data_IF_637757025877
#
_entry.id   IF_637757025877
#
_cell.length_a   1.000
_cell.length_b   1.000
_cell.length_c   1.000
_cell.angle_alpha   90.00
_cell.angle_beta   90.00
_cell.angle_gamma   90.00
#
_symmetry.space_group_name_H-M   'P 1'
#
loop_
_entity.id
_entity.type
_entity.pdbx_description
1 polymer ?
#
# COMPACT_ATOMS: atom_id res chain seq x y z
N UNK A 1 32.03 -15.53 10.70
CA UNK A 1 32.69 -14.82 10.23
C UNK A 1 32.74 -13.52 10.37
N UNK A 2 33.93 -12.60 10.74
CA UNK A 2 33.63 -11.20 11.16
C UNK A 2 33.34 -10.40 10.10
N UNK A 3 31.84 -9.38 10.48
CA UNK A 3 31.91 -8.61 9.60
C UNK A 3 31.95 -7.00 9.77
N UNK A 4 32.60 -6.15 8.87
CA UNK A 4 32.46 -4.78 9.28
C UNK A 4 31.30 -4.16 8.71
N UNK A 5 30.43 -3.62 9.87
CA UNK A 5 29.69 -2.28 9.49
C UNK A 5 29.99 -0.96 9.12
N UNK A 6 29.25 -0.33 8.32
CA UNK A 6 29.31 0.97 8.04
C UNK A 6 28.28 1.53 7.65
N UNK A 7 28.34 3.03 7.87
CA UNK A 7 27.14 4.08 8.05
C UNK A 7 27.61 4.14 6.51
N UNK A 8 25.70 4.60 5.61
CA UNK A 8 26.39 4.99 4.08
C UNK A 8 26.28 6.90 4.48
N UNK A 9 27.40 7.12 4.02
CA UNK A 9 27.78 8.57 3.83
C UNK A 9 28.56 9.66 2.27
N UNK A 10 28.68 8.47 1.80
CA UNK A 10 29.06 8.82 0.30
C UNK A 10 28.57 8.27 -0.92
N UNK A 11 28.71 9.05 -1.97
CA UNK A 11 28.12 8.69 -3.36
C UNK A 11 27.85 6.98 -3.46
N UNK A 12 29.59 6.65 -3.47
CA UNK A 12 29.93 5.50 -3.41
C UNK A 12 28.70 4.30 -2.76
N UNK A 13 28.82 5.08 -1.05
CA UNK A 13 28.30 3.91 -0.58
C UNK A 13 26.50 3.75 -0.45
N UNK A 14 26.32 5.10 -1.34
CA UNK A 14 24.96 4.85 -1.98
C UNK A 14 24.94 3.90 -3.16
N UNK A 15 25.56 4.27 -3.98
CA UNK A 15 25.96 3.10 -4.46
C UNK A 15 25.83 1.72 -4.59
N UNK A 16 26.66 1.17 -3.44
CA UNK A 16 26.49 0.08 -2.74
C UNK A 16 25.32 -0.32 -2.43
N UNK A 17 24.63 0.80 -1.47
CA UNK A 17 23.38 0.31 -1.13
C UNK A 17 22.39 -0.01 -1.82
N UNK A 18 22.45 0.36 -2.97
CA UNK A 18 21.10 0.48 -3.99
C UNK A 18 21.42 -0.93 -5.28
N UNK A 19 22.87 -1.38 -4.74
CA UNK A 19 23.06 -2.09 -6.39
C UNK A 19 23.09 -3.82 -5.37
N UNK A 20 23.16 -4.05 -4.07
CA UNK A 20 23.01 -4.96 -3.58
C UNK A 20 22.05 -5.80 -3.83
N UNK A 21 21.07 -5.29 -3.74
CA UNK A 21 19.94 -6.48 -3.80
C UNK A 21 20.08 -6.99 -5.66
N UNK A 22 20.83 -6.21 -6.59
CA UNK A 22 20.72 -6.76 -7.68
C UNK A 22 21.66 -7.78 -8.22
N UNK A 23 22.78 -7.86 -6.81
CA UNK A 23 23.49 -9.06 -6.65
C UNK A 23 22.74 -10.21 -5.55
N UNK A 24 22.07 -10.11 -5.53
CA UNK A 24 21.54 -11.28 -4.22
C UNK A 24 20.02 -11.67 -5.16
N UNK A 25 19.70 -10.89 -5.60
CA UNK A 25 18.67 -11.62 -6.45
C UNK A 25 19.07 -11.68 -8.24
N UNK A 26 20.11 -11.67 -8.55
CA UNK A 26 20.81 -12.11 -10.23
C UNK A 26 19.78 -13.02 -10.38
N UNK A 27 19.56 -14.56 -9.82
CA UNK A 27 19.34 -15.55 -9.95
C UNK A 27 17.73 -15.97 -9.51
N UNK A 28 16.86 -15.18 -9.60
CA UNK A 28 15.77 -14.60 -9.00
C UNK A 28 15.12 -14.14 -9.88
N UNK A 29 14.23 -14.93 -10.66
CA UNK A 29 13.66 -14.52 -11.82
C UNK A 29 12.06 -13.85 -11.36
N UNK A 30 11.51 -13.98 -10.24
CA UNK A 30 10.48 -12.85 -9.61
C UNK A 30 10.56 -12.24 -9.14
N UNK A 31 12.38 -11.86 -8.99
CA UNK A 31 12.46 -10.42 -8.17
C UNK A 31 12.52 -9.07 -9.64
N UNK A 32 11.84 -8.19 -9.53
CA UNK A 32 11.86 -6.90 -10.02
C UNK A 32 12.64 -5.91 -9.85
N UNK A 33 13.70 -5.38 -10.32
CA UNK A 33 14.59 -4.91 -9.97
C UNK A 33 13.55 -3.12 -9.91
N UNK A 34 13.74 -2.25 -8.76
CA UNK A 34 13.03 -1.04 -8.60
C UNK A 34 13.70 0.20 -9.14
N UNK A 35 13.16 1.03 -9.85
CA UNK A 35 13.76 2.32 -10.29
C UNK A 35 14.82 2.81 -8.77
N UNK A 36 16.19 2.92 -9.80
CA UNK A 36 17.03 3.69 -8.19
C UNK A 36 17.39 4.65 -7.84
N UNK A 37 15.92 5.62 -8.23
CA UNK A 37 15.31 7.00 -8.30
C UNK A 37 14.64 6.73 -6.98
N UNK A 38 13.76 5.56 -7.00
CA UNK A 38 11.93 5.33 -6.12
C UNK A 38 12.90 4.79 -4.63
N UNK A 39 14.27 4.26 -4.69
CA UNK A 39 14.60 3.67 -3.33
C UNK A 39 15.54 5.45 -3.05
N UNK A 40 16.83 6.03 -3.87
CA UNK A 40 16.94 7.30 -3.51
C UNK A 40 15.96 8.57 -3.06
N UNK A 41 14.64 8.70 -3.72
CA UNK A 41 13.82 9.15 -3.02
C UNK A 41 13.23 9.32 -1.41
N UNK A 42 13.49 8.11 -0.99
CA UNK A 42 13.00 7.91 0.03
C UNK A 42 14.03 8.19 1.51
N UNK A 43 14.91 8.37 0.42
CA UNK A 43 16.40 9.30 1.70
C UNK A 43 16.57 10.29 1.27
N UNK A 44 15.99 11.11 0.61
CA UNK A 44 16.13 12.39 0.31
C UNK A 44 15.53 13.45 0.97
N UNK A 45 16.03 13.73 1.57
CA UNK A 45 15.49 14.94 2.62
C UNK A 45 14.64 15.98 1.45
N UNK A 46 14.82 16.51 0.46
CA UNK A 46 14.15 17.24 -0.32
C UNK A 46 13.04 16.62 -0.97
N UNK A 47 12.53 15.30 -0.50
CA UNK A 47 11.47 14.75 -1.74
C UNK A 47 10.67 13.60 -0.78
N UNK A 48 11.23 13.44 0.49
CA UNK A 48 10.47 12.99 1.26
C UNK A 48 10.18 13.69 2.67
N UNK A 49 8.80 13.68 2.90
CA UNK A 49 8.20 14.73 3.84
C UNK A 49 8.48 14.10 5.58
N UNK A 50 8.53 13.03 5.48
CA UNK A 50 9.00 12.26 6.62
C UNK A 50 10.20 12.40 6.97
N UNK A 51 11.27 13.43 6.79
CA UNK A 51 11.90 14.22 6.81
C UNK A 51 12.03 15.33 8.20
N UNK A 52 10.80 15.73 8.10
CA UNK A 52 10.51 17.38 8.70
C UNK A 52 10.69 16.93 9.57
N UNK A 53 9.97 15.57 10.44
CA UNK A 53 9.67 15.46 11.69
C UNK A 53 11.19 13.96 12.21
N UNK A 54 11.66 13.41 11.41
CA UNK A 54 12.09 12.56 11.57
C UNK A 54 13.61 12.21 10.98
N UNK A 55 14.10 11.41 11.06
CA UNK A 55 15.72 10.86 10.63
C UNK A 55 15.47 9.30 9.87
N UNK A 56 16.76 9.02 8.84
CA UNK A 56 16.99 7.92 8.82
C UNK A 56 18.63 7.87 8.97
N UNK A 57 19.01 6.57 8.56
CA UNK A 57 20.14 6.09 8.70
C UNK A 57 20.31 4.89 8.15
N UNK A 58 21.27 4.29 7.18
CA UNK A 58 21.73 2.99 6.76
C UNK A 58 23.30 2.67 6.86
N UNK A 59 23.09 1.08 6.62
CA UNK A 59 24.87 0.61 6.91
C UNK A 59 24.42 -0.30 5.53
N UNK A 60 25.58 -0.52 5.53
CA UNK A 60 25.97 -1.07 4.74
C UNK A 60 27.43 -2.64 5.66
N UNK A 61 27.27 -3.95 5.26
CA UNK A 61 27.76 -4.98 5.73
C UNK A 61 28.85 -5.36 4.75
N UNK A 62 30.47 -5.73 5.19
CA UNK A 62 31.34 -6.30 4.36
C UNK A 62 31.63 -7.65 5.01
N UNK A 63 32.26 -8.46 4.54
CA UNK A 63 32.82 -9.57 4.76
C UNK A 63 34.08 -9.28 4.92
N UNK A 64 34.98 -10.52 5.04
CA UNK A 64 36.59 -10.56 5.72
C UNK A 64 37.22 -9.82 3.87
N UNK A 65 36.70 -9.99 2.91
CA UNK A 65 37.20 -9.83 1.78
C UNK A 65 36.81 -8.23 0.80
N UNK A 66 36.09 -7.46 1.76
CA UNK A 66 35.57 -6.17 1.25
C UNK A 66 34.24 -6.08 0.90
N UNK A 67 33.69 -7.42 0.18
CA UNK A 67 32.50 -7.93 -0.42
C UNK A 67 31.39 -6.86 0.20
N UNK A 68 30.83 -6.43 -0.45
CA UNK A 68 29.14 -6.28 0.29
C UNK A 68 28.36 -7.00 0.70
N UNK A 69 27.58 -7.41 1.84
CA UNK A 69 27.16 -8.85 1.93
C UNK A 69 25.89 -8.79 2.74
N UNK A 70 25.98 -7.36 3.05
CA UNK A 70 24.33 -6.70 4.17
C UNK A 70 23.57 -5.69 3.41
N UNK A 71 23.07 -4.96 3.97
CA UNK A 71 22.69 -3.63 4.12
C UNK A 71 21.07 -3.76 5.33
N UNK A 72 20.79 -2.48 5.54
CA UNK A 72 19.85 -2.04 6.69
C UNK A 72 19.42 -0.67 6.52
N UNK A 73 18.22 0.13 6.35
CA UNK A 73 18.06 0.97 6.90
C UNK A 73 16.92 1.28 8.54
N UNK A 74 17.26 2.21 9.31
CA UNK A 74 16.92 2.51 10.09
C UNK A 74 15.78 4.18 10.57
N UNK A 75 14.83 4.10 10.92
CA UNK A 75 13.98 5.37 11.02
C UNK A 75 13.13 5.81 11.29
N UNK A 76 13.12 6.92 12.18
CA UNK A 76 11.87 7.12 12.91
C UNK A 76 10.99 8.75 12.72
N UNK A 77 10.36 8.84 13.15
CA UNK A 77 9.19 10.29 12.97
C UNK A 77 9.15 10.37 14.24
N UNK A 78 9.02 11.39 14.55
CA UNK A 78 8.83 12.18 16.32
C UNK A 78 7.41 12.43 16.26
N UNK A 79 6.89 12.88 15.16
CA UNK A 79 5.26 13.32 15.12
C UNK A 79 4.01 11.46 15.02
N UNK A 80 5.03 10.58 14.89
CA UNK A 80 4.20 9.41 14.51
C UNK A 80 4.27 8.16 15.27
N UNK A 81 5.97 8.84 15.75
CA UNK A 81 6.16 7.46 16.80
C UNK A 81 5.41 7.29 18.07
N UNK A 82 4.20 7.39 18.43
CA UNK A 82 3.22 7.43 19.40
C UNK A 82 2.31 7.22 18.97
N UNK A 83 1.77 7.56 16.97
CA UNK A 83 0.41 7.16 17.09
C UNK A 83 -0.02 6.09 16.80
N UNK A 84 -1.28 5.52 17.58
CA UNK A 84 -1.20 3.70 17.50
C UNK A 84 -0.77 2.95 17.84
N UNK A 85 0.27 3.44 18.92
CA UNK A 85 1.26 2.79 19.96
C UNK A 85 1.59 2.88 21.33
N UNK A 86 2.00 1.84 21.97
CA UNK A 86 1.89 1.86 23.38
C UNK A 86 3.01 2.15 23.79
N UNK A 87 3.77 2.81 22.83
CA UNK A 87 5.50 3.37 22.83
C UNK A 87 6.07 3.88 21.79
N UNK A 88 6.95 4.73 22.14
CA UNK A 88 7.32 5.53 20.96
C UNK A 88 8.17 3.91 19.96
N UNK A 89 8.00 4.11 18.36
CA UNK A 89 7.74 3.21 17.79
C UNK A 89 8.66 3.48 16.63
N UNK A 90 9.89 3.35 16.12
CA UNK A 90 10.74 3.46 15.01
C UNK A 90 10.34 2.35 13.73
N UNK A 91 11.18 2.09 12.99
CA UNK A 91 11.17 1.62 11.84
C UNK A 91 12.74 0.76 11.11
N UNK A 92 12.35 -0.31 10.58
CA UNK A 92 13.93 -0.49 9.60
C UNK A 92 12.98 -1.41 8.63
N UNK A 93 13.39 -1.25 7.61
CA UNK A 93 13.53 -1.67 6.37
C UNK A 93 14.79 -1.72 5.60
N UNK A 94 14.48 -1.87 4.04
CA UNK A 94 15.56 -2.06 3.19
C UNK A 94 16.52 -3.30 3.63
N UNK A 95 16.12 -4.16 4.23
CA UNK A 95 17.20 -5.23 5.01
C UNK A 95 17.48 -6.04 3.72
N UNK A 96 19.08 -6.45 3.34
CA UNK A 96 19.45 -7.16 2.73
C UNK A 96 20.27 -8.32 3.71
N UNK A 97 20.41 -9.40 3.28
CA UNK A 97 21.66 -10.04 3.72
C UNK A 97 21.66 -11.48 2.81
N UNK A 98 22.91 -11.87 2.84
CA UNK A 98 23.29 -13.01 2.52
C UNK A 98 22.43 -14.23 3.79
N UNK A 99 22.35 -15.34 3.61
CA UNK A 99 21.94 -16.66 4.37
C UNK A 99 22.63 -16.67 5.43
N UNK A 100 23.08 -15.67 6.29
CA UNK A 100 23.96 -15.61 7.30
C UNK A 100 23.33 -14.85 9.15
N UNK A 101 22.80 -15.62 9.78
CA UNK A 101 22.18 -15.60 10.83
C UNK A 101 23.14 -14.28 11.48
N UNK A 102 24.33 -14.46 11.69
CA UNK A 102 25.01 -13.50 12.23
C UNK A 102 25.20 -12.24 11.62
N UNK A 103 25.33 -11.83 10.49
CA UNK A 103 25.04 -10.82 9.56
C UNK A 103 23.90 -10.10 10.09
N UNK A 104 23.21 -10.83 9.92
CA UNK A 104 21.43 -10.46 10.00
C UNK A 104 21.20 -9.59 11.49
N UNK A 105 21.97 -10.40 12.13
CA UNK A 105 21.76 -9.65 13.83
C UNK A 105 22.06 -8.75 14.54
N UNK A 106 23.60 -8.64 13.64
CA UNK A 106 24.74 -7.27 13.44
C UNK A 106 23.74 -6.04 12.91
N UNK A 107 23.25 -6.59 11.82
CA UNK A 107 22.27 -5.45 11.20
C UNK A 107 20.98 -5.31 12.25
N UNK A 108 20.63 -5.79 12.74
CA UNK A 108 19.65 -5.59 13.38
C UNK A 108 19.72 -4.79 14.77
N UNK A 109 20.99 -5.41 15.14
CA UNK A 109 21.16 -5.17 16.38
C UNK A 109 21.53 -3.20 16.03
N UNK A 110 22.83 -3.12 15.06
CA UNK A 110 23.25 -1.31 14.54
C UNK A 110 21.56 -0.75 14.14
N UNK A 111 20.31 -1.14 14.01
CA UNK A 111 19.23 -0.24 13.53
C UNK A 111 18.85 0.00 15.06
N UNK A 112 18.15 -1.13 15.99
CA UNK A 112 18.24 -0.87 17.13
C UNK A 112 18.47 -0.30 17.99
N UNK A 113 20.02 -0.30 18.21
CA UNK A 113 20.93 0.74 18.80
C UNK A 113 20.99 2.02 18.69
N UNK A 114 20.39 2.16 17.25
CA UNK A 114 20.89 3.74 16.95
C UNK A 114 19.41 4.14 16.95
N UNK A 115 18.18 3.64 17.13
CA UNK A 115 16.64 3.75 17.56
C UNK A 115 16.47 4.17 19.03
N UNK A 116 17.01 3.44 19.42
CA UNK A 116 17.50 3.69 21.15
C UNK A 116 18.21 4.74 21.70
N UNK A 117 18.80 5.32 20.79
CA UNK A 117 19.81 6.45 21.35
C UNK A 117 19.01 7.82 20.47
N UNK A 118 17.72 7.38 19.90
CA UNK A 118 17.23 8.36 19.78
C UNK A 118 15.40 8.24 20.00
N UNK A 119 15.24 7.40 21.52
CA UNK A 119 14.12 7.50 22.16
C UNK A 119 13.11 6.65 21.45
N UNK A 120 13.62 5.50 21.03
CA UNK A 120 12.75 4.85 20.42
C UNK A 120 12.70 3.80 20.86
N UNK A 121 11.85 3.12 21.72
CA UNK A 121 11.12 0.99 22.43
C UNK A 121 11.18 0.34 22.27
N UNK A 122 10.74 0.45 20.63
CA UNK A 122 10.40 -0.43 19.64
C UNK A 122 10.85 -0.35 18.14
N UNK A 123 11.06 -1.44 16.87
CA UNK A 123 11.35 -1.07 16.26
C UNK A 123 9.94 -1.87 15.12
N UNK A 124 9.55 -1.51 14.20
CA UNK A 124 8.55 -2.36 12.79
C UNK A 124 9.19 -2.79 12.04
N UNK A 125 8.91 -3.43 11.33
CA UNK A 125 10.09 -4.04 10.47
C UNK A 125 9.58 -5.22 9.26
N UNK A 126 10.34 -5.41 8.32
CA UNK A 126 10.46 -4.45 7.48
C UNK A 126 9.67 -3.59 7.05
N UNK A 127 9.93 -2.47 6.95
CA UNK A 127 8.66 -1.44 6.18
C UNK A 127 9.66 -0.33 5.88
N UNK A 128 8.65 1.10 5.24
CA UNK A 128 9.40 1.97 4.25
C UNK A 128 9.33 3.12 5.58
N UNK A 129 10.61 4.36 4.97
CA UNK A 129 10.82 5.82 5.60
C UNK A 129 9.62 6.51 4.89
N UNK A 130 8.30 6.27 5.12
CA UNK A 130 7.27 7.29 4.46
C UNK A 130 5.80 6.43 4.01
N UNK A 131 5.35 6.52 2.93
CA UNK A 131 4.22 5.44 2.40
C UNK A 131 4.18 3.85 2.52
N UNK A 132 3.06 3.91 3.50
CA UNK A 132 2.68 2.33 3.45
C UNK A 132 2.42 1.51 2.40
N UNK A 133 2.30 2.32 1.54
CA UNK A 133 1.97 1.26 -0.14
C UNK A 133 3.23 1.13 -0.95
N UNK A 134 4.50 1.41 0.30
CA UNK A 134 5.94 1.28 -0.56
C UNK A 134 6.53 0.36 -0.08
N UNK A 135 6.92 -0.70 -0.09
CA UNK A 135 8.71 -1.62 0.68
C UNK A 135 7.60 -1.70 2.11
N UNK A 136 6.94 -2.06 1.78
CA UNK A 136 6.30 -2.58 3.13
C UNK A 136 5.70 -4.11 3.81
N UNK A 137 6.66 -4.84 4.43
CA UNK A 137 6.33 -6.09 5.06
C UNK A 137 7.21 -6.72 4.67
N UNK A 138 7.57 -7.95 5.07
CA UNK A 138 8.70 -9.21 4.50
C UNK A 138 7.06 -10.18 3.73
N UNK A 139 7.76 -10.53 2.84
CA UNK A 139 6.83 -11.25 2.09
C UNK A 139 7.31 -13.04 2.84
N UNK A 140 6.29 -13.56 2.87
CA UNK A 140 6.30 -14.87 3.99
C UNK A 140 5.49 -16.41 2.71
N UNK A 141 4.80 -15.65 2.13
CA UNK A 141 3.77 -16.95 1.05
C UNK A 141 3.59 -15.87 -0.05
N UNK A 142 4.05 -16.55 -1.31
CA UNK A 142 3.69 -16.44 -2.90
C UNK A 142 5.05 -16.44 -3.60
N UNK A 143 5.81 -17.06 -3.17
CA UNK A 143 7.47 -16.71 -3.63
C UNK A 143 7.58 -16.66 -5.19
N UNK A 144 6.81 -17.74 -5.73
CA UNK A 144 6.70 -18.26 -6.40
C UNK A 144 5.91 -17.10 -7.79
N UNK A 145 5.41 -15.76 -6.90
CA UNK A 145 4.74 -15.11 -7.86
C UNK A 145 5.61 -13.55 -7.87
N UNK A 146 5.79 -12.78 -8.89
CA UNK A 146 6.06 -11.37 -9.00
C UNK A 146 5.52 -10.51 -8.26
N UNK A 147 6.51 -9.31 -7.37
CA UNK A 147 5.88 -8.64 -6.54
C UNK A 147 4.93 -7.45 -7.73
N UNK A 148 3.79 -6.80 -7.10
CA UNK A 148 3.80 -5.28 -7.85
C UNK A 148 4.87 -4.62 -7.70
N UNK A 149 4.55 -3.55 -8.57
CA UNK A 149 5.33 -2.22 -7.99
C UNK A 149 5.34 -1.63 -7.04
N UNK A 150 6.60 -1.47 -7.07
CA UNK A 150 7.11 -1.04 -5.18
C UNK A 150 6.61 -1.96 -4.44
N UNK A 151 6.20 -3.15 -4.35
CA UNK A 151 6.31 -4.01 -3.20
C UNK A 151 7.27 -4.73 -3.08
N UNK A 152 7.27 -4.92 -1.57
CA UNK A 152 8.64 -5.74 -1.05
C UNK A 152 8.61 -7.86 -2.15
N UNK A 153 9.94 -7.93 -2.49
CA UNK A 153 10.40 -9.58 -2.28
C UNK A 153 11.39 -9.59 -1.89
N UNK A 154 11.65 -11.10 -0.68
CA UNK A 154 12.82 -11.14 -0.34
C UNK A 154 12.79 -13.03 -0.67
N UNK A 155 14.03 -13.49 -0.21
CA UNK A 155 14.30 -14.43 0.34
C UNK A 155 13.64 -15.33 1.13
N UNK A 156 12.87 -16.74 1.29
CA UNK A 156 12.23 -17.24 2.55
C UNK A 156 13.37 -17.47 3.52
N UNK A 157 13.99 -17.35 3.53
CA UNK A 157 14.96 -17.53 4.59
C UNK A 157 15.16 -16.35 5.87
N UNK A 158 14.98 -15.12 4.98
CA UNK A 158 14.90 -13.60 5.81
C UNK A 158 13.47 -13.86 7.35
N UNK A 159 12.36 -14.07 6.97
CA UNK A 159 11.35 -15.06 7.78
C UNK A 159 12.20 -15.39 8.65
N UNK A 160 12.65 -16.93 8.97
CA UNK A 160 13.72 -17.08 9.54
C UNK A 160 14.29 -15.86 10.87
N UNK A 161 14.82 -15.26 10.31
CA UNK A 161 16.38 -14.05 10.42
C UNK A 161 15.67 -13.10 11.39
N UNK A 162 14.47 -12.65 11.01
CA UNK A 162 13.24 -11.88 11.83
C UNK A 162 13.24 -12.60 13.06
N UNK A 163 12.39 -13.66 12.89
CA UNK A 163 11.62 -14.45 13.93
C UNK A 163 12.94 -15.09 14.73
N UNK A 164 13.96 -15.55 14.85
CA UNK A 164 14.58 -15.97 15.54
C UNK A 164 15.75 -14.52 16.55
N UNK A 165 15.62 -13.64 15.91
CA UNK A 165 16.14 -12.36 16.37
C UNK A 165 15.02 -11.78 17.88
N UNK A 166 13.93 -12.66 17.55
CA UNK A 166 12.31 -12.06 18.15
C UNK A 166 11.93 -11.35 17.80
N UNK A 167 11.73 -10.72 16.71
CA UNK A 167 10.79 -10.06 15.82
C UNK A 167 9.37 -11.31 16.37
N UNK A 168 8.00 -10.24 16.35
CA UNK A 168 6.80 -10.56 16.51
C UNK A 168 6.01 -10.28 15.56
N UNK A 169 5.02 -11.28 14.95
CA UNK A 169 4.05 -10.82 13.84
C UNK A 169 2.72 -9.45 14.51
N UNK A 170 3.03 -8.39 14.11
CA UNK A 170 2.10 -7.05 14.40
C UNK A 170 1.28 -7.46 13.57
N UNK A 171 1.33 -7.79 12.20
CA UNK A 171 0.29 -8.01 11.45
C UNK A 171 0.65 -8.28 10.26
N UNK A 172 -0.43 -9.19 9.56
CA UNK A 172 -0.45 -10.01 8.10
C UNK A 172 -1.16 -9.36 7.33
N UNK A 173 -0.02 -8.71 6.29
CA UNK A 173 -0.82 -8.35 4.43
C UNK A 173 -1.04 -8.99 3.82
N UNK A 174 -2.37 -9.32 3.13
CA UNK A 174 -2.71 -10.13 2.36
C UNK A 174 -3.22 -9.59 0.98
N UNK A 175 -2.42 -9.45 -0.02
CA UNK A 175 -1.88 -9.47 -1.33
C UNK A 175 -3.50 -10.45 -1.98
N UNK A 176 -4.21 -10.17 -3.08
CA UNK A 176 -5.37 -10.54 -3.28
C UNK A 176 -5.62 -10.42 -4.94
N UNK A 177 -5.30 -11.48 -6.13
CA UNK A 177 -5.52 -12.09 -6.73
C UNK A 177 -6.64 -12.57 -7.98
N UNK A 178 -7.35 -12.42 -9.10
CA UNK A 178 -8.05 -13.08 -9.57
C UNK A 178 -7.44 -12.86 -11.40
N UNK A 179 -8.27 -13.98 -12.04
CA UNK A 179 -8.37 -13.51 -13.62
C UNK A 179 -9.28 -12.54 -13.95
N UNK A 180 -9.39 -11.81 -14.56
CA UNK A 180 -9.86 -11.22 -15.73
C UNK A 180 -10.88 -11.72 -16.45
N UNK A 181 -12.04 -11.99 -16.18
CA UNK A 181 -12.88 -12.94 -17.33
C UNK A 181 -14.48 -12.33 -16.63
N UNK A 182 -15.56 -12.99 -17.79
CA UNK A 182 -16.85 -11.74 -17.82
C UNK A 182 -17.57 -13.44 -17.40
N UNK A 183 -18.69 -13.03 -16.07
CA UNK A 183 -19.31 -13.97 -16.14
C UNK A 183 -18.93 -14.77 -14.23
N UNK A 184 -17.90 -14.17 -13.76
CA UNK A 184 -17.07 -14.57 -12.59
C UNK A 184 -17.62 -13.77 -11.50
N UNK A 185 -18.39 -13.33 -11.86
CA UNK A 185 -19.13 -12.58 -10.32
C UNK A 185 -19.74 -13.45 -9.71
N UNK A 186 -20.36 -12.91 -8.05
CA UNK A 186 -21.21 -14.00 -7.57
C UNK A 186 -22.46 -13.51 -8.20
N UNK A 187 -23.70 -14.79 -8.08
CA UNK A 187 -24.88 -14.11 -8.51
C UNK A 187 -25.37 -13.48 -7.87
N UNK A 188 -25.25 -12.75 -6.15
CA UNK A 188 -25.41 -11.61 -5.35
C UNK A 188 -25.10 -10.51 -5.59
N UNK A 189 -23.56 -10.49 -6.53
CA UNK A 189 -23.48 -9.32 -6.82
C UNK A 189 -24.19 -9.01 -8.36
N UNK A 190 -24.61 -10.00 -8.75
CA UNK A 190 -25.44 -9.67 -9.86
C UNK A 190 -26.90 -9.06 -9.68
N UNK A 191 -27.79 -9.69 -8.85
CA UNK A 191 -29.23 -8.93 -8.11
C UNK A 191 -28.60 -8.28 -7.35
N UNK A 192 -27.53 -7.53 -6.87
CA UNK A 192 -27.26 -6.05 -6.32
C UNK A 192 -27.47 -5.27 -7.08
N UNK A 193 -26.91 -5.11 -8.52
CA UNK A 193 -26.38 -4.41 -9.22
C UNK A 193 -28.03 -4.36 -10.24
N UNK A 194 -28.34 -5.45 -10.34
CA UNK A 194 -29.88 -5.03 -10.88
C UNK A 194 -30.98 -4.12 -10.22
N UNK A 195 -30.67 -4.50 -9.03
CA UNK A 195 -31.50 -2.96 -7.94
C UNK A 195 -30.92 -2.02 -8.13
N UNK A 196 -29.71 -1.66 -8.40
CA UNK A 196 -28.79 0.16 -8.62
C UNK A 196 -29.19 0.32 -9.88
N UNK A 197 -29.47 -0.69 -10.96
CA UNK A 197 -29.90 -0.30 -12.10
C UNK A 197 -31.05 0.69 -12.61
N UNK A 198 -31.81 -0.35 -11.58
CA UNK A 198 -33.59 -0.05 -11.24
C UNK A 198 -33.54 1.75 -10.98
N UNK A 199 -32.68 2.33 -10.37
CA UNK A 199 -32.48 3.07 -9.87
C UNK A 199 -31.19 4.49 -10.82
N UNK A 200 -32.27 5.16 -11.36
CA UNK A 200 -31.67 6.39 -12.09
C UNK A 200 -31.04 6.99 -11.46
N UNK A 201 -31.08 7.53 -10.54
CA UNK A 201 -29.72 8.19 -9.72
C UNK A 201 -28.18 7.74 -9.31
N UNK A 202 -27.98 6.63 -9.54
CA UNK A 202 -26.88 5.46 -9.39
C UNK A 202 -26.52 5.84 -10.59
N UNK A 203 -25.08 5.89 -11.04
CA UNK A 203 -24.35 6.12 -11.90
C UNK A 203 -22.91 5.52 -12.08
N UNK A 204 -22.35 4.62 -12.59
CA UNK A 204 -21.21 3.72 -12.53
C UNK A 204 -20.25 4.18 -14.07
N UNK A 205 -19.15 4.70 -13.93
CA UNK A 205 -18.67 4.71 -15.35
C UNK A 205 -17.05 5.03 -14.70
N UNK A 206 -16.50 4.40 -16.11
CA UNK A 206 -14.69 4.79 -16.03
C UNK A 206 -14.24 6.29 -16.42
N UNK A 207 -13.66 6.90 -15.78
CA UNK A 207 -13.15 8.20 -15.75
C UNK A 207 -12.96 9.32 -17.18
N UNK A 208 -13.07 9.76 -17.78
CA UNK A 208 -12.41 10.36 -18.91
C UNK A 208 -11.10 11.43 -18.89
N UNK A 209 -10.39 11.60 -19.83
CA UNK A 209 -9.23 11.80 -19.69
C UNK A 209 -9.44 13.47 -19.45
N UNK A 210 -10.36 14.13 -20.61
CA UNK A 210 -11.24 15.71 -20.25
C UNK A 210 -11.70 16.10 -19.70
N UNK A 211 -12.28 15.15 -18.46
CA UNK A 211 -12.44 15.49 -17.10
C UNK A 211 -12.02 15.53 -16.19
N UNK A 212 -10.71 15.62 -16.48
CA UNK A 212 -9.52 15.33 -14.85
C UNK A 212 -9.91 16.11 -13.77
N UNK A 213 -10.15 17.07 -13.79
CA UNK A 213 -10.58 18.42 -13.21
C UNK A 213 -11.26 17.54 -12.21
N UNK A 214 -12.40 17.09 -12.55
CA UNK A 214 -14.23 16.77 -11.68
C UNK A 214 -13.45 15.44 -11.22
N UNK A 215 -12.68 14.66 -12.08
CA UNK A 215 -12.24 13.23 -11.22
C UNK A 215 -11.00 14.02 -10.38
N UNK A 216 -10.14 14.60 -9.79
CA UNK A 216 -9.56 15.20 -9.10
C UNK A 216 -10.43 15.13 -7.77
N UNK A 217 -11.65 16.44 -7.76
CA UNK A 217 -12.49 16.59 -7.15
C UNK A 217 -13.24 15.38 -6.39
N UNK A 218 -13.67 14.65 -7.42
CA UNK A 218 -14.75 13.48 -6.86
C UNK A 218 -13.07 12.76 -6.25
N UNK A 219 -12.13 12.27 -6.33
CA UNK A 219 -11.30 12.08 -5.83
C UNK A 219 -11.18 12.32 -4.29
N UNK A 220 -11.32 13.20 -3.96
CA UNK A 220 -10.66 14.34 -2.72
C UNK A 220 -11.85 14.38 -1.82
N UNK A 221 -12.89 14.45 -2.20
CA UNK A 221 -14.02 14.21 -1.55
C UNK A 221 -14.67 13.37 -1.09
N UNK A 222 -14.88 11.60 -2.09
CA UNK A 222 -15.10 10.66 -1.60
C UNK A 222 -13.95 9.67 -0.70
N UNK A 223 -12.45 10.46 -1.16
CA UNK A 223 -11.32 10.00 0.05
C UNK A 223 -11.49 10.47 1.18
N UNK A 224 -11.66 11.90 1.34
CA UNK A 224 -11.79 12.71 2.42
C UNK A 224 -12.98 12.12 3.64
N UNK A 225 -14.52 11.75 2.88
CA UNK A 225 -15.55 11.23 3.32
C UNK A 225 -15.52 9.27 3.65
N UNK A 226 -14.68 9.06 2.84
CA UNK A 226 -14.55 7.19 3.12
C UNK A 226 -13.47 7.60 4.65
N UNK A 227 -12.55 7.86 4.87
CA UNK A 227 -11.41 7.94 5.41
C UNK A 227 -11.57 8.96 6.93
N UNK A 228 -12.29 9.74 6.72
CA UNK A 228 -12.75 10.45 8.00
C UNK A 228 -13.17 9.81 9.46
N UNK A 229 -13.23 8.59 8.86
CA UNK A 229 -13.60 7.88 10.06
C UNK A 229 -12.52 7.25 10.94
N UNK A 230 -11.04 7.06 10.51
CA UNK A 230 -9.93 6.37 10.58
C UNK A 230 -9.14 7.03 11.58
N UNK A 231 -8.79 7.12 12.86
CA UNK A 231 -7.87 7.84 13.69
C UNK A 231 -6.79 7.92 12.89
N UNK A 232 -5.80 9.18 13.06
CA UNK A 232 -4.60 9.71 11.98
C UNK A 232 -4.50 9.72 10.84
N UNK A 233 -5.46 9.44 9.55
CA UNK A 233 -5.66 9.82 8.48
C UNK A 233 -6.08 11.69 8.88
N UNK A 234 -5.14 11.68 7.84
CA UNK A 234 -5.43 13.63 7.43
C UNK A 234 -6.24 13.77 5.93
N UNK A 235 -7.04 14.80 6.17
CA UNK A 235 -7.76 14.85 5.27
C UNK A 235 -6.82 15.50 4.34
N UNK A 236 -7.54 14.82 2.79
CA UNK A 236 -6.49 15.24 1.45
C UNK A 236 -6.66 16.89 0.77
N UNK A 237 -5.77 17.65 1.04
CA UNK A 237 -6.42 18.74 0.57
C UNK A 237 -6.22 18.90 -1.23
N UNK A 238 -6.07 19.98 -2.20
CA UNK A 238 -6.49 19.92 -3.39
C UNK A 238 -4.98 20.23 -3.63
N UNK A 239 -4.54 20.66 -3.26
CA UNK A 239 -2.69 20.10 -3.96
C UNK A 239 -2.31 19.04 -3.63
N UNK A 240 -2.30 18.28 -2.80
CA UNK A 240 -2.04 16.57 -2.73
C UNK A 240 -3.06 16.03 -3.63
N UNK A 241 -4.18 15.82 -3.45
CA UNK A 241 -4.93 15.01 -4.99
C UNK A 241 -4.25 15.88 -5.81
N UNK A 242 -4.49 17.02 -6.15
CA UNK A 242 -3.34 17.30 -7.54
C UNK A 242 -2.25 16.85 -7.79
N UNK A 243 -0.89 17.13 -7.09
CA UNK A 243 -0.14 16.21 -6.57
C UNK A 243 0.10 14.75 -7.53
N UNK A 244 -1.24 14.01 -6.38
CA UNK A 244 -0.83 12.43 -6.91
C UNK A 244 -1.75 12.05 -7.86
N UNK A 245 -2.23 12.91 -8.48
CA UNK A 245 -2.57 12.65 -9.92
C UNK A 245 -2.04 13.14 -10.77
N UNK A 246 -1.07 13.83 -10.97
CA UNK A 246 -0.19 14.17 -11.57
C UNK A 246 1.35 13.56 -11.85
N UNK A 247 1.22 12.82 -10.86
CA UNK A 247 2.18 11.63 -10.74
C UNK A 247 1.39 10.43 -11.54
N UNK A 248 -0.02 10.17 -10.73
CA UNK A 248 0.02 8.91 -12.21
C UNK A 248 -0.83 9.34 -13.40
N UNK A 249 -1.03 10.22 -13.67
CA UNK A 249 -0.98 10.82 -15.07
C UNK A 249 -0.55 9.87 -16.08
N UNK A 250 0.87 9.74 -16.30
CA UNK A 250 1.86 9.41 -17.07
C UNK A 250 1.58 7.46 -17.55
N UNK A 251 1.40 7.36 -16.32
CA UNK A 251 0.66 5.39 -16.16
C UNK A 251 -0.65 5.55 -16.63
N UNK A 252 -1.61 6.30 -15.68
CA UNK A 252 -3.07 6.10 -15.49
C UNK A 252 -3.48 5.66 -17.22
N UNK A 253 -4.34 4.53 -17.00
CA UNK A 253 -5.44 3.97 -18.02
C UNK A 253 -6.84 4.33 -17.63
N UNK A 254 -7.84 5.14 -17.86
CA UNK A 254 -8.91 5.67 -18.18
C UNK A 254 -9.78 4.38 -17.65
N UNK A 255 -9.70 3.64 -18.61
CA UNK A 255 -10.35 1.99 -18.34
C UNK A 255 -10.33 1.93 -17.31
N UNK A 256 -9.19 1.51 -16.19
CA UNK A 256 -8.93 1.02 -14.99
C UNK A 256 -9.63 2.02 -13.62
N UNK A 257 -9.81 3.22 -13.96
CA UNK A 257 -10.51 3.80 -12.71
C UNK A 257 -12.13 4.23 -12.63
N UNK A 258 -12.81 3.69 -11.86
CA UNK A 258 -13.99 3.78 -12.29
C UNK A 258 -14.64 4.25 -10.78
N UNK A 259 -15.65 5.85 -11.22
CA UNK A 259 -16.30 6.41 -10.48
C UNK A 259 -17.96 6.07 -9.88
N UNK A 260 -18.67 6.10 -8.80
CA UNK A 260 -19.83 5.67 -8.74
C UNK A 260 -20.40 7.44 -8.03
N UNK A 261 -21.68 7.49 -8.53
CA UNK A 261 -22.58 8.85 -8.38
C UNK A 261 -23.60 8.67 -8.03
N UNK A 262 -24.40 9.33 -7.02
CA UNK A 262 -25.76 9.50 -6.20
C UNK A 262 -26.18 10.51 -6.83
N UNK A 263 -27.28 11.16 -7.62
CA UNK A 263 -27.51 12.30 -8.28
C UNK A 263 -26.44 13.28 -8.54
N UNK A 264 -25.54 12.65 -8.97
CA UNK A 264 -24.52 13.76 -9.44
C UNK A 264 -23.15 13.72 -8.59
N UNK A 265 -23.81 13.35 -7.72
CA UNK A 265 -22.43 13.30 -6.45
C UNK A 265 -21.61 12.48 -6.23
N UNK A 266 -20.13 12.39 -6.57
CA UNK A 266 -19.59 11.39 -6.56
C UNK A 266 -19.30 10.52 -4.84
N UNK A 267 -19.63 9.24 -4.85
CA UNK A 267 -19.57 8.48 -3.43
C UNK A 267 -18.97 7.67 -3.49
N UNK A 268 -18.46 6.75 -4.40
CA UNK A 268 -17.57 5.93 -4.60
C UNK A 268 -16.16 6.01 -5.23
N UNK A 269 -15.06 5.20 -5.58
CA UNK A 269 -14.18 5.08 -6.27
C UNK A 269 -13.49 3.70 -6.54
N UNK A 270 -12.97 3.63 -7.45
CA UNK A 270 -12.29 2.07 -7.80
C UNK A 270 -10.91 2.33 -8.63
N UNK A 271 -10.08 2.45 -7.89
CA UNK A 271 -8.81 3.12 -8.90
C UNK A 271 -8.08 1.88 -9.13
N UNK A 272 -7.16 1.24 -10.07
CA UNK A 272 -6.70 0.59 -10.64
C UNK A 272 -5.79 0.77 -11.60
N UNK A 273 -4.58 0.57 -11.79
CA UNK A 273 -3.62 1.15 -12.89
C UNK A 273 -2.82 0.10 -13.27
N UNK A 274 -2.16 0.21 -14.56
CA UNK A 274 -1.02 -0.71 -15.41
C UNK A 274 -0.12 -1.09 -14.14
N UNK A 275 0.16 -2.41 -13.72
CA UNK A 275 1.15 -2.92 -12.82
C UNK A 275 2.80 -2.84 -13.67
N UNK A 276 3.80 -1.74 -13.63
CA UNK A 276 4.25 -1.45 -14.17
C UNK A 276 5.89 -2.41 -13.82
N UNK A 277 5.58 -3.46 -12.55
CA UNK A 277 6.51 -4.07 -12.97
C UNK A 277 6.82 -5.48 -14.11
N UNK A 278 5.92 -5.50 -14.81
CA UNK A 278 5.58 -6.29 -16.25
C UNK A 278 6.64 -5.86 -17.09
N UNK A 279 7.30 -4.52 -17.00
CA UNK A 279 7.71 -3.74 -17.90
C UNK A 279 9.19 -3.35 -17.49
N UNK A 280 9.23 -2.93 -16.71
CA UNK A 280 10.57 -2.51 -15.39
C UNK A 280 11.71 -2.89 -15.45
N UNK A 281 11.45 -4.56 -15.37
CA UNK A 281 12.54 -5.27 -14.28
C UNK A 281 13.61 -5.02 -15.72
N UNK A 282 13.61 -5.12 -17.12
CA UNK A 282 14.42 -5.06 -18.50
C UNK A 282 15.21 -3.69 -18.25
N UNK A 283 15.37 -3.03 -17.15
CA UNK A 283 16.17 -1.42 -17.02
C UNK A 283 16.81 -1.68 -16.07
N UNK A 284 17.07 -2.79 -15.40
CA UNK A 284 18.16 -3.02 -13.91
C UNK A 284 18.00 -1.66 -13.24
N UNK A 285 16.65 -0.57 -12.62
CA UNK A 285 16.67 0.28 -12.11
C UNK A 285 17.16 1.96 -12.70
N UNK A 286 17.67 1.59 -13.86
CA UNK A 286 17.95 2.86 -14.87
C UNK A 286 16.76 3.46 -15.30
N UNK A 287 16.41 4.56 -15.66
CA UNK A 287 15.25 4.98 -15.93
C UNK A 287 15.58 6.72 -16.82
N UNK A 288 17.17 6.46 -17.61
CA UNK A 288 17.27 7.58 -18.41
C UNK A 288 16.43 7.76 -19.71
N UNK A 289 16.59 8.52 -20.54
CA UNK A 289 15.58 9.25 -21.40
C UNK A 289 15.21 7.75 -22.88
N UNK A 290 16.19 7.06 -22.87
CA UNK A 290 15.79 5.91 -24.05
C UNK A 290 15.14 5.11 -23.21
N UNK A 291 15.41 4.77 -22.07
CA UNK A 291 14.13 3.97 -21.36
C UNK A 291 12.96 4.19 -20.86
N UNK A 292 12.43 5.83 -20.58
CA UNK A 292 11.53 6.36 -20.62
C UNK A 292 11.11 6.31 -22.17
N UNK A 293 11.44 6.52 -23.14
CA UNK A 293 10.71 6.51 -24.51
C UNK A 293 10.19 4.49 -24.23
N UNK A 294 11.29 3.69 -24.41
CA UNK A 294 10.70 2.20 -24.11
C UNK A 294 9.65 2.09 -23.15
N UNK A 295 9.57 2.52 -21.86
CA UNK A 295 8.69 2.36 -21.17
C UNK A 295 7.46 2.96 -21.94
N UNK A 296 7.39 4.42 -22.09
CA UNK A 296 6.22 4.75 -22.58
C UNK A 296 5.78 3.67 -23.91
N UNK A 297 6.48 3.39 -25.19
CA UNK A 297 6.34 2.22 -26.05
C UNK A 297 5.35 1.45 -25.07
N UNK A 298 6.52 0.12 -24.53
CA UNK A 298 5.55 -0.94 -24.00
C UNK A 298 4.30 -0.69 -23.10
N UNK A 299 3.89 0.52 -22.35
CA UNK A 299 2.74 0.65 -21.86
C UNK A 299 1.84 1.15 -22.88
N UNK A 300 1.80 2.40 -23.91
CA UNK A 300 0.81 3.06 -24.49
C UNK A 300 0.18 1.98 -25.94
N UNK A 301 1.69 1.97 -26.24
CA UNK A 301 1.44 1.61 -28.01
C UNK A 301 1.43 0.06 -27.89
N UNK A 302 2.73 -0.51 -27.59
CA UNK A 302 2.87 -2.20 -27.54
C UNK A 302 1.70 -2.98 -26.56
N UNK A 303 1.09 -2.41 -25.71
CA UNK A 303 0.32 -2.73 -24.28
C UNK A 303 0.57 -3.99 -23.68
N UNK A 304 1.95 -4.04 -23.17
CA UNK A 304 2.65 -4.93 -22.81
C UNK A 304 2.42 -5.48 -21.35
N UNK A 305 1.53 -4.43 -20.88
CA UNK A 305 1.03 -4.98 -19.29
C UNK A 305 -0.25 -5.57 -19.36
N UNK A 306 -0.05 -6.73 -19.04
CA UNK A 306 -1.31 -7.78 -18.55
C UNK A 306 -1.73 -7.92 -17.22
N UNK A 307 -1.68 -7.17 -16.15
CA UNK A 307 -1.95 -7.15 -14.91
C UNK A 307 -2.12 -5.87 -14.97
N UNK A 308 -3.49 -5.75 -13.93
CA UNK A 308 -4.03 -4.75 -13.44
C UNK A 308 -3.83 -4.58 -12.26
N UNK A 309 -3.32 -3.52 -11.68
CA UNK A 309 -3.20 -3.22 -9.94
C UNK A 309 -4.30 -2.83 -9.63
N UNK A 310 -4.80 -2.85 -8.66
CA UNK A 310 -5.97 -2.61 -7.45
C UNK A 310 -5.31 -1.69 -6.39
N UNK A 311 -5.55 -0.19 -6.88
CA UNK A 311 -4.72 0.39 -6.27
C UNK A 311 -5.35 1.05 -4.77
N UNK A 312 -6.45 1.73 -5.07
CA UNK A 312 -7.12 2.07 -3.88
C UNK A 312 -8.94 1.99 -3.86
N UNK A 313 -9.46 1.47 -2.97
CA UNK A 313 -11.09 1.48 -2.98
C UNK A 313 -11.76 2.20 -2.17
N UNK A 314 -12.81 3.08 -2.03
CA UNK A 314 -13.76 3.81 -1.50
C UNK A 314 -14.87 3.54 -1.84
N UNK A 315 -15.95 3.33 -0.61
CA UNK A 315 -17.19 4.23 -0.87
C UNK A 315 -17.25 5.18 0.44
N UNK A 316 -18.50 6.12 0.25
CA UNK A 316 -18.38 7.59 1.24
C UNK A 316 -19.58 6.32 2.42
N UNK A 317 -19.59 6.85 3.75
CA UNK A 317 -20.09 5.72 4.70
C UNK A 317 -21.79 5.85 4.49
N UNK A 318 -22.21 7.09 4.04
CA UNK A 318 -23.81 6.61 3.80
C UNK A 318 -24.25 5.89 2.51
N UNK A 319 -23.03 5.29 1.99
CA UNK A 319 -23.83 4.50 0.64
C UNK A 319 -23.08 3.02 0.83
N UNK A 320 -22.14 2.84 1.70
CA UNK A 320 -21.75 1.22 2.11
C UNK A 320 -22.88 0.88 2.47
N UNK A 321 -23.00 -0.77 2.14
CA UNK A 321 -23.68 -1.92 2.62
C UNK A 321 -24.81 -1.77 0.82
N UNK A 322 -25.23 -0.55 0.46
CA UNK A 322 -26.06 -0.03 -0.49
C UNK A 322 -25.45 -1.47 -1.88
N UNK A 323 -24.41 -1.64 -1.77
CA UNK A 323 -23.76 -2.20 -3.05
C UNK A 323 -23.48 -1.29 -4.08
N UNK A 324 -23.24 0.09 -4.01
CA UNK A 324 -22.01 0.65 -4.75
C UNK A 324 -20.90 -0.17 -4.85
N UNK A 325 -20.05 -0.93 -4.08
CA UNK A 325 -19.18 -1.54 -4.72
C UNK A 325 -18.97 -2.90 -5.57
N UNK A 326 -20.23 -2.95 -5.51
CA UNK A 326 -21.06 -4.08 -6.62
C UNK A 326 -20.52 -3.92 -7.94
N UNK A 327 -21.53 -2.46 -7.86
CA UNK A 327 -21.75 -1.99 -9.31
C UNK A 327 -20.81 -1.36 -10.11
N UNK A 328 -19.45 -0.49 -9.38
CA UNK A 328 -18.35 -0.05 -9.59
C UNK A 328 -17.69 -1.47 -10.12
N UNK A 329 -17.44 -2.46 -9.62
CA UNK A 329 -17.03 -4.01 -10.45
C UNK A 329 -17.51 -4.66 -11.09
N UNK A 330 -18.97 -4.35 -11.58
CA UNK A 330 -19.70 -4.86 -12.51
C UNK A 330 -19.63 -3.72 -14.09
N UNK A 331 -19.62 -2.29 -13.52
CA UNK A 331 -19.12 -1.51 -14.92
C UNK A 331 -17.99 -2.22 -15.61
N UNK A 332 -16.82 -2.48 -14.63
CA UNK A 332 -15.24 -2.69 -15.06
C UNK A 332 -15.70 -4.24 -15.80
N UNK A 333 -16.60 -4.98 -15.08
CA UNK A 333 -16.64 -6.22 -15.71
C UNK A 333 -17.33 -5.79 -17.23
N UNK A 334 -18.27 -4.87 -17.47
CA UNK A 334 -18.76 -4.84 -18.94
C UNK A 334 -18.14 -3.64 -19.97
N UNK A 335 -17.13 -3.50 -19.52
CA UNK A 335 -15.86 -3.02 -19.96
C UNK A 335 -14.78 -4.32 -20.41
N UNK A 336 -14.73 -5.30 -19.37
CA UNK A 336 -13.81 -6.49 -20.03
C UNK A 336 -14.90 -7.52 -20.90
N UNK A 337 -16.04 -7.20 -21.41
CA UNK A 337 -17.05 -7.48 -22.32
C UNK A 337 -16.76 -7.09 -23.32
N UNK A 338 -16.60 -6.03 -23.50
CA UNK A 338 -16.13 -5.47 -25.18
C UNK A 338 -14.96 -5.85 -25.86
N UNK A 339 -14.04 -6.08 -24.84
CA UNK A 339 -12.63 -6.93 -25.06
C UNK A 339 -12.09 -6.70 -25.67
N UNK A 340 -11.61 -4.87 -25.06
CA UNK A 340 -10.60 -4.06 -25.41
C UNK A 340 -9.37 -4.14 -24.51
N UNK A 341 -9.68 -4.44 -23.51
CA UNK A 341 -8.69 -4.10 -22.50
C UNK A 341 -7.54 -5.43 -22.56
N UNK A 342 -6.30 -4.66 -22.73
CA UNK A 342 -5.14 -5.84 -22.68
C UNK A 342 -4.83 -6.77 -20.94
N UNK A 343 -5.52 -6.48 -20.13
CA UNK A 343 -5.47 -7.02 -18.88
C UNK A 343 -6.28 -8.44 -18.37
N UNK A 344 -5.31 -9.18 -18.31
CA UNK A 344 -6.06 -10.39 -17.83
C UNK A 344 -5.89 -10.97 -16.81
N UNK A 345 -5.57 -10.28 -15.58
CA UNK A 345 -5.43 -10.87 -14.54
C UNK A 345 -5.36 -9.41 -13.02
N UNK A 346 -6.53 -9.07 -12.36
CA UNK A 346 -6.43 -8.04 -11.25
C UNK A 346 -5.94 -8.45 -10.04
N UNK A 347 -4.64 -7.57 -9.55
CA UNK A 347 -4.46 -8.28 -8.31
C UNK A 347 -4.57 -6.90 -7.10
N UNK A 348 -4.93 -6.69 -6.07
CA UNK A 348 -4.95 -6.09 -4.97
C UNK A 348 -4.32 -5.76 -4.41
N UNK A 349 -3.86 -4.76 -3.89
CA UNK A 349 -2.92 -4.19 -2.82
C UNK A 349 -3.29 -4.71 -1.88
N UNK A 350 -2.02 -5.04 -0.71
CA UNK A 350 -2.26 -5.64 0.49
C UNK A 350 -3.50 -4.84 1.25
N UNK A 351 -4.05 -5.83 2.03
CA UNK A 351 -4.99 -5.55 2.87
C UNK A 351 -4.60 -6.35 4.30
N UNK A 352 -4.22 -5.98 5.49
CA UNK A 352 -3.96 -6.00 6.61
C UNK A 352 -4.96 -6.51 7.08
N UNK A 353 -4.86 -7.86 7.86
CA UNK A 353 -5.76 -8.69 8.89
C UNK A 353 -6.07 -7.78 9.97
N UNK A 354 -6.02 -6.90 10.41
CA UNK A 354 -6.59 -5.93 11.23
C UNK A 354 -7.83 -5.72 10.32
N UNK A 355 -7.90 -5.42 9.20
CA UNK A 355 -9.15 -4.66 8.31
C UNK A 355 -10.18 -5.85 7.98
N UNK A 356 -10.80 -6.55 8.86
CA UNK A 356 -11.40 -7.76 8.74
C UNK A 356 -12.99 -7.95 7.27
N UNK A 357 -13.20 -6.31 7.64
CA UNK A 357 -14.18 -5.82 6.46
C UNK A 357 -13.85 -5.88 5.19
N UNK A 358 -12.95 -5.28 4.54
CA UNK A 358 -12.23 -5.10 3.66
C UNK A 358 -11.72 -6.65 2.81
N UNK A 359 -11.22 -7.41 4.05
CA UNK A 359 -11.08 -8.97 3.15
C UNK A 359 -11.86 -9.54 3.25
N UNK A 360 -12.95 -9.02 3.66
CA UNK A 360 -14.78 -9.90 3.23
C UNK A 360 -14.89 -9.28 2.25
N UNK A 361 -15.02 -8.05 1.41
CA UNK A 361 -15.43 -7.11 0.50
C UNK A 361 -14.19 -7.57 -0.68
N UNK A 362 -13.49 -7.92 -0.38
CA UNK A 362 -12.75 -8.60 -1.72
C UNK A 362 -12.85 -9.90 -1.79
N UNK A 363 -12.60 -10.66 -0.99
CA UNK A 363 -13.20 -12.43 -1.25
C UNK A 363 -14.46 -12.66 -1.61
N UNK A 364 -16.07 -11.78 -0.96
CA UNK A 364 -16.90 -11.93 -1.19
C UNK A 364 -17.33 -11.34 -3.09
N UNK A 365 -16.91 -10.03 -2.46
CA UNK A 365 -17.49 -8.89 -4.14
C UNK A 365 -16.50 -9.10 -5.10
N UNK A 366 -15.00 -8.67 -4.97
CA UNK A 366 -14.30 -8.91 -6.01
C UNK A 366 -13.91 -10.54 -6.27
N UNK A 367 -14.87 -11.33 -5.46
CA UNK A 367 -14.12 -12.98 -6.29
C UNK A 367 -12.52 -13.20 -6.01
N UNK A 368 -11.95 -12.07 -5.22
CA UNK A 368 -10.51 -12.33 -5.87
C UNK A 368 -9.93 -13.70 -4.52
N UNK A 369 -9.11 -13.96 -4.49
CA UNK A 369 -7.90 -15.10 -4.01
C UNK A 369 -6.76 -14.60 -3.21
N UNK A 370 -6.49 -14.96 -2.03
CA UNK A 370 -5.22 -14.56 -1.69
C UNK A 370 -4.29 -15.03 -2.26
N UNK A 371 -3.24 -14.46 -2.85
CA UNK A 371 -2.18 -14.84 -3.40
C UNK A 371 -0.89 -14.50 -3.21
N UNK A 372 -0.60 -13.63 -2.44
CA UNK A 372 0.67 -13.40 -2.01
C UNK A 372 0.23 -12.94 0.16
N UNK A 373 1.79 -13.01 1.18
CA UNK A 373 1.07 -12.84 1.80
C UNK A 373 2.88 -12.36 2.64
N UNK A 374 2.26 -11.05 2.96
CA UNK A 374 3.85 -10.48 3.78
C UNK A 374 3.30 -9.90 5.20
N UNK A 375 4.30 -10.59 6.30
CA UNK A 375 3.92 -9.33 7.58
C UNK A 375 4.65 -8.27 7.60
N UNK A 376 4.00 -7.43 8.43
CA UNK A 376 4.85 -6.23 9.06
C UNK A 376 5.09 -6.87 10.58
N UNK A 377 6.26 -7.21 10.98
CA UNK A 377 7.15 -7.47 12.18
C UNK A 377 6.95 -6.32 13.18
N UNK A 378 7.25 -6.71 14.30
CA UNK A 378 7.82 -5.55 15.64
C UNK A 378 8.57 -6.18 16.84
N UNK A 379 9.47 -5.46 16.83
CA UNK A 379 10.30 -6.13 17.63
C UNK A 379 10.23 -4.85 19.45
N UNK A 380 10.01 -5.35 20.05
CA UNK A 380 10.22 -4.53 21.36
C UNK A 380 11.35 -4.88 22.17
N UNK A 381 12.01 -3.19 22.38
CA UNK A 381 13.73 -2.96 23.12
C UNK A 381 13.82 -4.18 24.58
N UNK A 382 12.09 -3.54 24.99
CA UNK A 382 12.15 -3.89 26.30
C UNK A 382 11.92 -5.55 26.36
N UNK A 383 12.46 -6.32 26.37
CA UNK A 383 11.68 -7.72 25.82
C UNK A 383 10.67 -8.12 27.12
N UNK A 384 10.71 -7.60 28.32
CA UNK A 384 9.89 -8.53 29.37
C UNK A 384 8.58 -7.44 29.44
N UNK A 385 7.96 -6.36 27.90
CA UNK A 385 7.35 -5.88 28.14
C UNK A 385 6.29 -6.94 27.30
N UNK A 386 4.64 -7.04 27.87
CA UNK A 386 3.50 -7.83 27.55
C UNK A 386 3.82 -7.20 25.17
N UNK A 387 3.55 -8.04 24.66
CA UNK A 387 3.95 -7.94 23.55
C UNK A 387 2.45 -7.57 22.92
N UNK A 388 1.37 -6.97 22.15
CA UNK A 388 0.74 -6.67 21.58
C UNK A 388 0.75 -6.46 19.70
N UNK A 389 -0.56 -7.66 19.23
CA UNK A 389 -0.33 -7.16 17.71
C UNK A 389 -1.44 -5.91 17.32
N UNK A 390 -0.87 -5.57 16.34
CA UNK A 390 -1.78 -4.41 15.67
C UNK A 390 -3.55 -4.45 15.83
N UNK A 391 -3.97 -3.45 16.62
CA UNK A 391 -6.10 -3.59 17.30
C UNK A 391 -6.45 -3.70 15.59
N UNK A 392 -7.43 -4.31 16.29
CA UNK A 392 -8.49 -4.60 14.75
C UNK A 392 -9.29 -3.02 14.28
N UNK A 393 -9.29 -2.43 12.78
CA UNK A 393 -9.87 -1.68 13.09
C UNK A 393 -11.11 -1.96 13.20
N UNK A 394 -11.67 -1.17 14.53
CA UNK A 394 -13.33 -0.93 14.80
C UNK A 394 -13.90 0.24 14.08
N UNK A 395 -14.71 0.06 12.95
CA UNK A 395 -15.60 0.98 12.57
C UNK A 395 -15.86 1.70 14.13
N UNK A 396 -15.42 2.99 13.77
CA UNK A 396 -16.52 3.77 15.50
C UNK A 396 -17.67 4.07 14.57
N UNK A 397 -18.68 3.09 15.28
CA UNK A 397 -20.20 3.43 15.06
C UNK A 397 -20.55 4.64 15.27
N UNK A 398 -20.91 5.45 14.49
CA UNK A 398 -21.26 6.65 14.72
C UNK A 398 -22.68 6.63 15.32
N UNK A 399 -22.49 6.93 16.65
CA UNK A 399 -23.58 7.17 17.87
C UNK A 399 -24.41 7.70 17.12
N UNK A 400 -25.73 7.15 16.54
CA UNK A 400 -26.93 7.61 16.23
C UNK A 400 -27.21 8.95 17.11
N UNK A 401 -27.32 10.45 16.53
CA UNK A 401 -27.59 10.88 17.32
C UNK A 401 -28.96 10.76 18.25
N UNK A 402 -29.09 11.03 19.45
CA UNK A 402 -30.24 10.39 20.64
C UNK A 402 -31.69 11.06 19.28
N UNK A 403 -32.80 10.74 19.79
CA UNK A 403 -33.73 10.87 18.83
C UNK A 403 -34.45 11.84 19.84
N UNK A 404 -34.07 13.14 19.03
CA UNK A 404 -35.26 14.06 19.77
C UNK A 404 -36.13 14.02 20.64
N UNK A 405 -36.25 13.76 21.98
CA UNK A 405 -37.30 13.47 22.87
C UNK A 405 -38.51 14.03 21.76
N UNK A 406 -39.42 13.64 21.70
CA UNK A 406 -41.17 14.60 21.78
C UNK A 406 -41.40 15.52 22.20
N UNK A 407 -41.41 17.06 21.98
CA UNK A 407 -41.44 17.83 22.45
C UNK A 407 -42.70 18.40 23.43
N UNK A 408 -42.39 18.63 24.80
CA UNK A 408 -43.46 18.54 26.19
C UNK A 408 -45.26 19.27 24.99
N UNK A 409 -45.91 18.38 25.19
CA UNK A 409 -47.15 19.17 24.46
C UNK A 409 -47.40 20.36 25.98
N UNK A 410 -47.72 21.64 25.20
CA UNK A 410 -48.41 22.66 25.60
C UNK A 410 -49.62 22.22 25.64
N UNK A 411 -50.35 21.66 26.82
CA UNK A 411 -52.11 22.12 26.79
C UNK A 411 -52.36 22.95 27.41
N UNK A 412 -53.02 23.55 26.44
CA UNK A 412 -53.66 25.16 26.20
C UNK A 412 -54.77 25.20 27.16
N UNK A 413 -54.47 25.40 28.18
CA UNK A 413 -55.84 25.43 29.73
C UNK A 413 -56.15 26.82 29.11
N UNK A 414 -57.71 26.66 28.51
CA UNK A 414 -58.73 27.80 28.27
C UNK A 414 -59.37 27.95 29.48
N UNK A 415 -58.84 28.76 30.17
CA UNK A 415 -59.88 29.41 31.07
C UNK A 415 -60.75 30.51 30.85
N UNK A 416 -62.19 30.57 31.34
CA UNK A 416 -63.40 31.53 30.44
C UNK A 416 -63.18 33.41 30.83
#
# INVERSE_FOLDING_TARGET
MSYTLKVVSSPRDEREFINLPKQLYKATPQWVCPFDDDIRSVFDPARNDSFNDGEARRWLAFDEKGTCVGRIAAFFNRRTAMLDNEQPTGGCGFFEAIDDRELAFALFDVAREWLAENGMEAMDGPINFGSRDQWWGLLVNGFEHQPLYANPYNPPYYQKMFEEYGFQTYFNQHTYARGISVGTLSEAVYARVKRLEEQPEYRFEHIRMEDLERVIEGFRTVYNKAWSMFTGVQQMDEAHARGLMNTLRPILDPELVYFAYYNDEPIGFFIMIPDLNRIIGKFNGKFGIINKLRFIWDLKVAKKVDRAFGLIFGVTPEQQGKGVESGMIRAFEKKVEEGTLPYTTLELAWIGDFNPVMMRMVEKFVCANRHKQHVTYRYLFDRTKEFKRCPSLALKRRERPAAAAPAPNTATTTEK
#
